data_IF_143101305668
#
_entry.id   IF_143101305668
#
_cell.length_a   1.000
_cell.length_b   1.000
_cell.length_c   1.000
_cell.angle_alpha   90.00
_cell.angle_beta   90.00
_cell.angle_gamma   90.00
#
_symmetry.space_group_name_H-M   'P 1'
#
loop_
_entity.id
_entity.type
_entity.pdbx_description
1 polymer ?
#
# COMPACT_ATOMS: atom_id res chain seq x y z
N UNK A 1 20.44 16.06 -9.68
CA UNK A 1 20.03 15.40 -8.30
C UNK A 1 18.58 16.05 -7.64
N UNK A 2 17.73 15.61 -8.12
CA UNK A 2 16.05 15.86 -7.97
C UNK A 2 16.47 15.05 -6.55
N UNK A 3 16.40 16.12 -5.57
CA UNK A 3 15.63 14.82 -4.62
C UNK A 3 14.12 14.47 -4.11
N UNK A 4 13.93 13.38 -4.65
CA UNK A 4 12.55 13.12 -4.86
C UNK A 4 11.75 13.42 -3.21
N UNK A 5 11.00 14.28 -3.25
CA UNK A 5 10.28 14.25 -1.86
C UNK A 5 9.60 13.19 -1.25
N UNK A 6 10.11 12.52 -0.40
CA UNK A 6 9.04 11.18 0.12
C UNK A 6 7.27 11.74 0.35
N UNK A 7 6.87 10.74 -0.23
CA UNK A 7 5.31 11.27 -0.23
C UNK A 7 4.75 10.33 0.98
N UNK A 8 3.88 11.08 1.99
CA UNK A 8 2.76 10.30 2.98
C UNK A 8 1.38 10.72 2.21
N UNK A 9 0.71 10.01 2.59
CA UNK A 9 -1.43 10.00 2.89
C UNK A 9 -1.57 11.32 2.31
N UNK A 10 -1.07 12.77 3.09
CA UNK A 10 -1.43 13.55 2.69
C UNK A 10 -1.32 14.58 0.99
N UNK A 11 0.13 14.35 0.86
CA UNK A 11 0.78 14.41 0.09
C UNK A 11 0.22 13.78 -0.91
N UNK A 12 0.07 12.59 -1.43
CA UNK A 12 -0.62 11.81 -2.21
C UNK A 12 -2.14 12.15 -2.19
N UNK A 13 -2.72 12.54 -1.51
CA UNK A 13 -4.06 12.90 -1.58
C UNK A 13 -4.44 14.25 -2.34
N UNK A 14 -3.39 15.65 -1.79
CA UNK A 14 -2.94 16.65 -2.73
C UNK A 14 -2.77 16.37 -4.54
N UNK A 15 -1.89 15.33 -4.33
CA UNK A 15 -1.57 15.29 -6.08
C UNK A 15 -3.01 14.51 -6.27
N UNK A 16 -3.37 13.91 -5.71
CA UNK A 16 -4.78 13.28 -6.47
C UNK A 16 -6.05 14.56 -6.63
N UNK A 17 -5.83 14.87 -5.73
CA UNK A 17 -6.93 16.31 -6.10
C UNK A 17 -6.12 17.18 -7.42
N UNK A 18 -4.91 18.05 -7.72
CA UNK A 18 -4.77 18.42 -8.38
C UNK A 18 -4.41 17.39 -9.83
N UNK A 19 -4.70 16.40 -9.53
CA UNK A 19 -4.80 15.46 -10.41
C UNK A 19 -5.95 15.28 -11.44
N UNK A 20 -7.25 15.11 -10.45
CA UNK A 20 -8.27 15.46 -10.73
C UNK A 20 -8.97 16.67 -11.31
N UNK A 21 -8.01 18.08 -10.94
CA UNK A 21 -8.65 19.29 -11.56
C UNK A 21 -8.18 19.47 -12.99
N UNK A 22 -6.62 19.00 -13.20
CA UNK A 22 -5.95 18.80 -14.72
C UNK A 22 -7.02 17.84 -15.47
N UNK A 23 -7.40 17.16 -15.36
CA UNK A 23 -8.17 16.19 -16.26
C UNK A 23 -9.61 16.74 -16.15
N UNK A 24 -9.95 17.31 -15.23
CA UNK A 24 -11.17 17.85 -15.26
C UNK A 24 -11.04 18.83 -16.09
N UNK A 25 -10.27 19.61 -16.22
CA UNK A 25 -9.94 20.84 -17.36
C UNK A 25 -9.74 19.97 -18.99
N UNK A 26 -8.98 18.86 -18.75
CA UNK A 26 -9.21 18.15 -20.15
C UNK A 26 -10.46 17.34 -20.89
N UNK A 27 -11.54 17.50 -19.99
CA UNK A 27 -12.78 16.43 -20.17
C UNK A 27 -12.10 15.36 -20.03
N UNK A 28 -11.62 14.69 -19.20
CA UNK A 28 -11.13 13.36 -18.84
C UNK A 28 -11.81 13.14 -17.60
N UNK A 29 -12.15 11.71 -17.38
CA UNK A 29 -13.03 10.88 -16.09
C UNK A 29 -11.61 9.75 -16.34
N UNK A 30 -11.29 9.55 -15.23
CA UNK A 30 -9.82 8.66 -15.07
C UNK A 30 -10.53 7.77 -13.93
N UNK A 31 -10.12 6.12 -13.46
CA UNK A 31 -10.10 5.19 -12.93
C UNK A 31 -8.36 5.02 -12.27
N UNK A 32 -8.08 5.09 -11.10
CA UNK A 32 -6.84 4.68 -10.47
C UNK A 32 -6.69 3.38 -9.52
N UNK A 33 -6.57 2.53 -9.36
CA UNK A 33 -6.34 1.28 -8.70
C UNK A 33 -5.04 1.50 -8.21
N UNK A 34 -4.01 1.90 -7.22
CA UNK A 34 -3.44 2.35 -6.25
C UNK A 34 -3.09 1.32 -5.26
N UNK A 35 -1.97 0.47 -5.70
CA UNK A 35 -1.30 -0.78 -4.84
C UNK A 35 -0.17 -0.41 -4.42
N UNK A 36 0.77 -1.02 -3.32
CA UNK A 36 1.94 -0.89 -2.93
C UNK A 36 2.46 0.08 -2.16
N UNK A 37 3.25 1.07 -1.87
CA UNK A 37 4.08 1.76 -0.57
C UNK A 37 2.58 2.88 -0.35
N UNK A 38 2.52 3.46 -1.30
CA UNK A 38 1.24 4.66 -1.45
C UNK A 38 -0.46 4.07 -0.83
N UNK A 39 -0.93 2.58 -1.26
CA UNK A 39 -1.99 1.99 -0.90
C UNK A 39 -2.02 2.08 0.96
N UNK A 40 0.01 1.55 0.73
CA UNK A 40 -0.13 1.28 2.99
C UNK A 40 -0.41 2.76 3.71
N UNK A 41 0.20 3.70 2.52
CA UNK A 41 0.30 5.51 3.56
C UNK A 41 -1.44 5.64 3.45
N UNK A 42 -1.88 5.33 2.25
CA UNK A 42 -3.69 5.88 2.15
C UNK A 42 -4.57 5.12 3.31
N UNK A 43 -4.45 3.41 3.42
CA UNK A 43 -5.32 2.42 3.99
C UNK A 43 -4.98 2.36 5.31
N UNK A 44 -3.54 1.82 5.48
CA UNK A 44 -3.47 1.01 6.04
C UNK A 44 -2.38 1.31 7.25
N UNK A 45 -1.38 2.07 7.40
CA UNK A 45 -0.69 2.77 7.72
C UNK A 45 -0.23 4.23 7.78
N UNK A 46 -0.83 5.35 9.12
CA UNK A 46 -0.54 6.27 8.60
C UNK A 46 0.31 6.85 9.06
N UNK A 47 1.59 6.01 9.65
CA UNK A 47 3.56 6.33 9.36
C UNK A 47 3.99 6.14 8.17
N UNK A 48 3.58 5.47 7.30
CA UNK A 48 4.36 5.25 5.75
C UNK A 48 4.16 6.22 5.13
N UNK A 49 5.54 6.31 4.10
CA UNK A 49 6.08 6.88 3.58
C UNK A 49 6.62 6.69 2.16
N UNK A 50 6.25 7.12 1.05
CA UNK A 50 6.71 6.18 -0.28
C UNK A 50 7.33 6.77 -1.18
N UNK A 51 8.32 6.57 -2.01
CA UNK A 51 8.82 7.63 -3.13
C UNK A 51 7.81 8.03 -4.57
N UNK A 52 6.91 6.93 -4.75
CA UNK A 52 6.01 7.11 -5.79
C UNK A 52 4.53 5.91 -5.66
N UNK A 53 3.83 6.44 -6.60
CA UNK A 53 2.53 5.49 -6.59
C UNK A 53 2.38 4.92 -7.55
N UNK A 54 2.30 3.50 -7.23
CA UNK A 54 2.19 2.37 -8.38
C UNK A 54 0.37 2.31 -8.12
N UNK A 55 -0.15 2.00 -9.39
CA UNK A 55 -0.99 2.65 -9.76
C UNK A 55 -1.45 1.65 -11.45
N UNK A 56 -2.76 1.02 -11.33
CA UNK A 56 -3.70 0.70 -12.78
C UNK A 56 -4.19 1.26 -12.64
N UNK A 57 -4.50 2.47 -13.98
CA UNK A 57 -5.30 3.75 -14.38
C UNK A 57 -5.77 3.64 -16.07
N UNK A 58 -6.78 4.25 -16.25
CA UNK A 58 -7.52 4.19 -17.88
C UNK A 58 -8.44 5.51 -17.41
N UNK A 59 -8.29 6.46 -18.53
CA UNK A 59 -7.14 6.15 -19.57
C UNK A 59 -5.88 6.18 -19.38
N UNK A 60 -5.27 5.47 -19.97
CA UNK A 60 -3.55 5.31 -19.63
C UNK A 60 -2.87 6.26 -19.89
N UNK A 61 -2.69 6.91 -21.28
CA UNK A 61 -1.89 7.91 -22.00
C UNK A 61 -2.45 9.23 -21.39
N UNK A 62 -3.95 9.78 -21.12
CA UNK A 62 -4.13 10.83 -20.60
C UNK A 62 -3.69 11.16 -18.85
N UNK A 63 -3.39 10.24 -18.62
CA UNK A 63 -3.03 10.16 -17.03
C UNK A 63 -1.96 10.42 -17.13
N UNK A 64 -1.18 9.70 -17.93
CA UNK A 64 0.33 9.49 -17.86
C UNK A 64 1.24 10.63 -18.14
N UNK A 65 0.19 12.06 -19.38
CA UNK A 65 0.65 13.17 -19.58
C UNK A 65 0.40 13.87 -18.38
N UNK A 66 -0.72 13.85 -18.30
CA UNK A 66 -0.55 14.74 -16.80
C UNK A 66 0.19 14.68 -15.68
N UNK A 67 0.64 13.34 -15.72
CA UNK A 67 1.75 12.98 -14.59
C UNK A 67 2.61 13.44 -14.53
N UNK A 68 3.21 12.86 -15.52
CA UNK A 68 4.59 13.42 -16.18
C UNK A 68 4.89 15.22 -16.00
N UNK A 69 3.78 15.91 -16.85
CA UNK A 69 3.44 17.47 -16.26
C UNK A 69 3.32 17.84 -15.04
N UNK A 70 3.05 17.41 -14.17
CA UNK A 70 2.92 17.22 -12.59
C UNK A 70 4.23 17.27 -12.07
N UNK A 71 5.29 15.91 -12.70
CA UNK A 71 6.70 15.99 -12.04
C UNK A 71 7.41 17.31 -12.34
N UNK A 72 7.69 17.76 -13.51
CA UNK A 72 7.99 18.69 -13.80
C UNK A 72 7.50 19.91 -12.87
N UNK A 73 5.93 20.51 -12.60
CA UNK A 73 5.73 21.48 -11.77
C UNK A 73 5.94 21.33 -10.37
N UNK A 74 6.08 19.96 -9.95
CA UNK A 74 6.70 19.43 -8.19
C UNK A 74 7.81 19.16 -7.93
N UNK A 75 8.69 19.12 -9.15
CA UNK A 75 10.13 18.55 -8.63
C UNK A 75 10.16 16.73 -8.01
N UNK A 76 9.33 16.28 -8.67
CA UNK A 76 8.73 14.91 -8.78
C UNK A 76 10.02 13.94 -9.59
N UNK A 77 10.05 13.01 -9.17
CA UNK A 77 10.95 12.01 -9.99
C UNK A 77 9.79 11.69 -11.45
N UNK A 78 10.07 11.38 -12.66
CA UNK A 78 9.54 11.85 -13.63
C UNK A 78 8.55 10.67 -13.56
N UNK A 79 8.19 9.40 -12.88
CA UNK A 79 8.16 8.22 -12.59
C UNK A 79 6.97 7.87 -11.53
N UNK A 80 6.80 9.70 -11.07
CA UNK A 80 5.98 9.15 -9.24
C UNK A 80 4.41 8.83 -9.95
N UNK A 81 4.21 8.68 -10.55
CA UNK A 81 2.83 7.92 -10.80
C UNK A 81 2.97 6.93 -12.01
N UNK A 82 3.31 4.98 -11.79
CA UNK A 82 3.32 4.37 -12.45
C UNK A 82 2.71 3.20 -12.48
N UNK A 83 3.16 2.28 -13.02
CA UNK A 83 2.35 0.95 -13.29
C UNK A 83 3.32 -0.24 -12.99
N UNK A 84 4.08 -0.17 -12.43
CA UNK A 84 5.62 -1.12 -12.11
C UNK A 84 5.09 -1.94 -11.31
N UNK A 85 3.95 -2.23 -10.47
CA UNK A 85 3.60 -2.84 -10.20
C UNK A 85 2.44 -4.20 -10.66
N UNK A 86 2.24 -3.68 -11.71
CA UNK A 86 1.30 -4.32 -12.57
C UNK A 86 1.51 -5.82 -12.86
N UNK A 87 2.53 -6.22 -13.07
CA UNK A 87 2.67 -7.97 -13.05
C UNK A 87 2.82 -8.85 -12.08
N UNK A 88 2.21 -8.21 -10.92
CA UNK A 88 2.11 -8.79 -9.48
C UNK A 88 0.49 -8.69 -8.82
N UNK A 89 -0.48 -8.44 -9.89
CA UNK A 89 -1.62 -8.48 -9.30
C UNK A 89 -2.21 -9.66 -9.91
N UNK A 90 -3.18 -9.97 -8.48
CA UNK A 90 -3.35 -11.88 -8.78
C UNK A 90 -5.13 -11.52 -9.73
N UNK A 91 -5.58 -10.50 -10.28
CA UNK A 91 -6.73 -10.13 -10.61
C UNK A 91 -7.76 -8.96 -9.96
N UNK A 92 -8.87 -9.03 -10.25
CA UNK A 92 -9.79 -8.37 -9.68
C UNK A 92 -9.69 -8.57 -8.56
N UNK A 93 -9.85 -7.55 -7.41
CA UNK A 93 -10.41 -7.15 -6.11
C UNK A 93 -11.98 -7.29 -5.66
N UNK A 94 -12.31 -7.76 -4.65
CA UNK A 94 -14.34 -8.22 -4.97
C UNK A 94 -14.07 -6.88 -3.70
N UNK A 95 -13.20 -6.16 -3.38
CA UNK A 95 -13.76 -5.40 -2.08
C UNK A 95 -12.36 -4.45 -1.95
N UNK A 96 -12.42 -3.16 -3.08
CA UNK A 96 -11.45 -2.42 -3.23
C UNK A 96 -11.98 -0.96 -1.73
N UNK A 97 -11.44 0.13 -1.97
CA UNK A 97 -11.34 0.76 -0.88
C UNK A 97 -11.66 2.06 -2.08
N UNK A 98 -12.60 2.92 -2.04
CA UNK A 98 -12.08 4.60 -2.21
C UNK A 98 -11.67 5.31 -1.35
N UNK A 99 -10.94 5.71 -1.84
CA UNK A 99 -9.74 6.65 -0.86
C UNK A 99 -9.80 8.49 -1.56
N UNK A 100 -10.28 8.38 -2.71
CA UNK A 100 -10.72 9.76 -3.46
C UNK A 100 -11.32 9.63 -4.26
N UNK A 101 -12.54 10.67 -4.84
CA UNK A 101 -13.39 10.35 -5.50
C UNK A 101 -13.91 12.22 -5.96
N UNK A 102 -13.57 12.12 -7.23
CA UNK A 102 -14.44 13.33 -7.43
C UNK A 102 -14.85 13.02 -8.84
N UNK A 103 -15.76 14.31 -9.59
CA UNK A 103 -16.12 13.87 -10.86
C UNK A 103 -15.78 13.05 -11.82
N UNK A 104 -14.12 13.82 -12.05
CA UNK A 104 -13.23 13.31 -12.87
C UNK A 104 -12.34 12.44 -12.26
N UNK A 105 -12.25 11.89 -11.18
CA UNK A 105 -11.24 11.04 -10.93
C UNK A 105 -11.74 9.81 -9.78
N UNK A 106 -12.04 8.41 -9.71
CA UNK A 106 -11.76 7.95 -8.92
C UNK A 106 -10.51 7.85 -8.57
N UNK A 107 -10.60 7.11 -7.21
CA UNK A 107 -8.88 6.58 -6.65
C UNK A 107 -9.61 5.16 -5.51
N UNK A 108 -9.03 3.89 -6.01
CA UNK A 108 -9.31 3.19 -4.91
C UNK A 108 -7.83 2.40 -4.43
N UNK A 109 -8.12 1.40 -3.68
CA UNK A 109 -6.52 0.95 -3.12
C UNK A 109 -7.24 -0.94 -3.07
N UNK A 110 -6.18 -1.59 -2.82
CA UNK A 110 -6.86 -3.10 -2.61
C UNK A 110 -7.60 -3.11 -1.25
N UNK A 111 -8.47 -4.38 -0.56
CA UNK A 111 -8.55 -4.86 -0.06
C UNK A 111 -7.36 -5.12 1.13
N UNK A 112 -7.16 -5.70 2.26
CA UNK A 112 -6.05 -5.82 3.13
C UNK A 112 -5.32 -7.04 2.45
N UNK A 113 -6.34 -8.32 2.75
CA UNK A 113 -6.18 -8.86 1.95
C UNK A 113 -4.83 -9.59 0.42
N UNK A 114 -5.39 -8.69 -0.77
CA UNK A 114 -5.40 -8.32 -1.45
C UNK A 114 -3.95 -7.86 -1.36
N UNK A 115 -3.65 -6.94 -0.82
CA UNK A 115 -2.33 -5.97 -0.86
C UNK A 115 -1.46 -7.18 -0.14
N UNK A 116 -2.03 -8.17 1.22
CA UNK A 116 -0.80 -8.82 1.61
C UNK A 116 -0.35 -9.64 0.87
N UNK A 117 -1.19 -10.41 -0.05
CA UNK A 117 -1.21 -11.67 -1.07
C UNK A 117 0.02 -10.77 -1.91
N UNK A 118 -0.41 -9.59 -2.98
CA UNK A 118 0.53 -9.05 -3.55
C UNK A 118 2.45 -9.21 -2.68
N UNK A 119 2.41 -8.35 -1.51
CA UNK A 119 3.54 -8.07 -0.49
C UNK A 119 3.99 -9.78 -0.55
N UNK A 120 3.55 -10.82 -0.17
CA UNK A 120 4.32 -11.85 0.09
C UNK A 120 4.86 -12.56 -0.85
N UNK A 121 3.70 -11.92 -2.29
CA UNK A 121 4.47 -12.68 -3.49
C UNK A 121 5.16 -11.91 -4.40
N UNK A 122 5.55 -10.60 -4.21
CA UNK A 122 6.49 -9.86 -4.78
C UNK A 122 7.86 -9.97 -4.18
N UNK A 123 7.64 -9.69 -2.88
CA UNK A 123 8.60 -9.64 -1.54
C UNK A 123 10.29 -8.92 -2.00
N UNK A 124 10.18 -7.83 -2.27
CA UNK A 124 11.34 -7.25 -3.07
C UNK A 124 12.21 -6.89 -2.29
N UNK A 125 11.98 -6.42 -0.96
CA UNK A 125 12.94 -5.68 0.25
C UNK A 125 12.36 -5.81 1.43
N UNK A 126 12.86 -5.26 2.30
CA UNK A 126 12.46 -5.65 3.74
C UNK A 126 11.06 -4.43 3.86
N UNK A 127 10.60 -3.90 3.43
CA UNK A 127 9.60 -2.84 3.15
C UNK A 127 8.50 -3.70 2.91
N UNK A 128 8.23 -4.42 2.06
CA UNK A 128 7.46 -5.26 1.62
C UNK A 128 7.06 -5.98 2.81
N UNK A 129 8.06 -6.55 3.44
CA UNK A 129 7.56 -7.45 4.55
C UNK A 129 7.31 -6.84 5.70
N UNK A 130 7.70 -5.41 6.21
CA UNK A 130 7.02 -4.89 7.01
C UNK A 130 5.70 -4.33 6.64
N UNK A 131 5.43 -3.81 5.77
CA UNK A 131 4.01 -3.78 4.80
C UNK A 131 3.25 -5.12 5.01
N UNK A 132 4.02 -6.07 5.54
CA UNK A 132 3.34 -7.56 5.20
C UNK A 132 2.58 -8.03 6.78
N UNK A 133 3.84 -7.59 7.22
CA UNK A 133 3.34 -7.43 9.03
C UNK A 133 2.09 -6.99 9.63
N UNK A 134 2.24 -5.65 8.93
CA UNK A 134 1.27 -4.54 9.71
C UNK A 134 -0.03 -5.32 9.08
N UNK A 135 -0.27 -6.17 7.47
CA UNK A 135 -1.73 -6.13 6.92
C UNK A 135 -1.69 -7.45 7.38
N UNK A 136 -0.64 -8.66 7.63
CA UNK A 136 -1.15 -9.77 8.63
C UNK A 136 -1.77 -9.34 10.35
N UNK A 137 -1.16 -8.75 10.58
CA UNK A 137 -2.25 -8.34 12.32
C UNK A 137 -3.41 -7.58 11.93
N UNK A 138 -4.01 -6.44 11.18
CA UNK A 138 -4.99 -5.93 10.60
C UNK A 138 -5.97 -6.89 9.89
N UNK A 139 -5.44 -8.07 9.65
CA UNK A 139 -6.45 -9.23 9.09
C UNK A 139 -6.35 -10.36 10.34
N UNK A 140 -6.14 -10.04 11.55
CA UNK A 140 -6.70 -10.92 13.00
C UNK A 140 -5.45 -12.37 12.34
N UNK A 141 -4.69 -12.56 11.64
CA UNK A 141 -3.75 -13.44 11.07
C UNK A 141 -2.82 -13.77 12.82
N UNK A 142 -2.83 -15.20 12.83
CA UNK A 142 -2.24 -15.88 13.57
C UNK A 142 -0.91 -17.26 13.52
N UNK A 143 -0.54 -17.10 12.16
CA UNK A 143 0.45 -18.19 11.67
C UNK A 143 0.91 -17.54 10.26
N UNK A 144 1.81 -18.77 9.62
CA UNK A 144 2.44 -18.45 8.29
C UNK A 144 1.30 -19.12 7.59
N UNK A 145 1.45 -20.26 8.24
CA UNK A 145 -0.01 -21.36 7.54
C UNK A 145 -1.53 -20.25 6.91
N UNK A 146 -1.69 -19.18 7.50
CA UNK A 146 -2.73 -18.19 7.39
C UNK A 146 -2.30 -17.68 5.77
N UNK A 147 -0.93 -16.85 5.44
CA UNK A 147 -0.28 -16.58 4.99
C UNK A 147 -0.32 -17.49 3.42
N UNK A 148 -0.07 -18.76 3.37
CA UNK A 148 -0.11 -19.74 2.44
C UNK A 148 -1.59 -19.98 1.95
N UNK A 149 -2.00 -20.39 2.87
CA UNK A 149 -3.70 -20.63 2.30
C UNK A 149 -4.02 -18.99 1.75
N UNK A 150 -3.76 -17.94 2.20
CA UNK A 150 -4.40 -17.02 1.35
C UNK A 150 -3.39 -16.82 -0.06
N UNK A 151 -2.07 -17.11 0.15
CA UNK A 151 -1.29 -16.62 -1.13
C UNK A 151 -1.74 -18.25 -2.21
N UNK A 152 -2.60 -19.10 -1.75
CA UNK A 152 -3.15 -20.46 -2.77
C UNK A 152 -4.33 -20.58 -2.83
N UNK A 153 -5.00 -19.09 -2.56
CA UNK A 153 -6.11 -18.69 -3.10
C UNK A 153 -6.28 -17.87 -4.11
N UNK A 154 -5.38 -17.16 -4.08
CA UNK A 154 -4.98 -15.61 -4.53
C UNK A 154 -4.48 -16.01 -5.98
N UNK A 155 -3.64 -16.76 -5.73
CA UNK A 155 -2.19 -17.12 -7.13
C UNK A 155 -2.15 -18.26 -7.54
N UNK A 156 -2.62 -18.61 -8.91
CA UNK A 156 -2.19 -19.97 -9.52
C UNK A 156 -0.65 -20.60 -8.87
N UNK A 157 -1.15 -21.95 -8.25
CA UNK A 157 0.12 -22.92 -7.74
C UNK A 157 1.40 -22.55 -8.42
N UNK A 158 1.06 -22.74 -9.72
CA UNK A 158 2.47 -22.86 -11.03
C UNK A 158 3.27 -20.99 -10.54
N UNK A 159 3.03 -20.28 -10.14
CA UNK A 159 3.53 -18.70 -9.86
C UNK A 159 3.40 -18.88 -8.19
N UNK A 160 3.58 -19.87 -7.11
CA UNK A 160 3.83 -20.06 -5.90
C UNK A 160 5.52 -20.54 -6.35
N UNK A 161 6.35 -20.11 -5.67
CA UNK A 161 7.68 -20.17 -5.43
C UNK A 161 8.29 -20.96 -3.59
N UNK A 162 9.22 -21.90 -3.58
CA UNK A 162 9.33 -22.52 -2.26
C UNK A 162 9.61 -21.71 -1.31
N UNK A 163 10.24 -20.48 -1.91
CA UNK A 163 10.49 -19.31 -0.83
C UNK A 163 9.88 -18.79 -0.24
N UNK A 164 7.82 -18.52 -1.12
CA UNK A 164 6.89 -18.11 0.23
C UNK A 164 6.03 -18.62 0.92
N UNK A 165 6.93 -20.10 1.22
CA UNK A 165 6.67 -20.80 2.30
C UNK A 165 7.49 -20.06 3.78
N UNK A 166 8.78 -19.51 3.56
CA UNK A 166 9.87 -19.06 3.81
C UNK A 166 9.61 -17.25 4.37
N UNK A 167 8.90 -16.67 3.91
CA UNK A 167 8.39 -15.67 3.73
C UNK A 167 7.37 -14.92 4.81
N UNK A 168 6.42 -16.22 4.59
CA UNK A 168 4.87 -16.32 5.13
C UNK A 168 5.52 -16.83 6.83
N UNK A 169 6.07 -17.37 7.10
CA UNK A 169 7.10 -17.44 8.39
C UNK A 169 7.41 -16.07 8.98
N UNK A 170 8.04 -16.02 8.23
CA UNK A 170 9.08 -14.58 8.64
C UNK A 170 8.35 -13.99 9.19
N UNK A 171 6.92 -13.57 8.00
CA UNK A 171 6.07 -11.69 8.19
C UNK A 171 5.47 -12.81 9.43
N UNK A 172 5.43 -13.54 10.02
CA UNK A 172 4.09 -13.93 10.84
C UNK A 172 5.05 -13.72 12.65
N UNK A 173 6.54 -14.31 12.24
CA UNK A 173 6.93 -14.01 13.61
C UNK A 173 7.41 -12.65 13.68
N UNK A 174 7.73 -11.69 12.56
CA UNK A 174 7.66 -10.05 12.58
C UNK A 174 6.35 -9.46 12.96
N UNK A 175 5.44 -10.10 12.40
CA UNK A 175 3.94 -9.36 12.97
C UNK A 175 3.46 -9.84 14.58
N UNK A 176 3.93 -10.95 15.05
CA UNK A 176 3.63 -11.33 15.86
C UNK A 176 4.85 -10.79 17.28
N UNK A 177 5.48 -10.67 16.89
CA UNK A 177 6.85 -9.59 17.92
C UNK A 177 6.17 -8.66 18.06
N UNK A 178 6.01 -7.94 16.92
CA UNK A 178 5.54 -6.34 16.72
C UNK A 178 3.79 -6.42 17.74
N UNK A 179 3.49 -7.58 17.92
CA UNK A 179 2.14 -7.30 18.37
C UNK A 179 3.00 -7.54 19.87
N UNK A 180 3.24 -7.94 20.43
CA UNK A 180 3.45 -8.33 21.83
C UNK A 180 4.96 -7.07 22.49
N UNK A 181 5.38 -6.68 21.57
CA UNK A 181 5.76 -5.23 21.74
C UNK A 181 5.06 -4.01 22.23
N UNK A 182 3.72 -4.14 21.78
CA UNK A 182 2.80 -2.81 21.72
C UNK A 182 2.25 -3.74 22.63
N UNK A 183 1.95 -4.71 23.24
CA UNK A 183 1.05 -5.36 24.22
C UNK A 183 2.29 -4.47 25.46
N UNK A 184 3.58 -4.57 25.67
CA UNK A 184 4.24 -4.35 26.84
C UNK A 184 4.05 -3.24 27.11
N UNK A 185 4.25 -2.58 25.90
CA UNK A 185 4.69 -0.98 25.89
C UNK A 185 3.57 -0.23 26.73
N UNK A 186 2.11 -0.64 26.38
CA UNK A 186 0.56 -0.22 26.78
C UNK A 186 0.40 -1.09 28.02
N UNK A 187 1.15 -1.83 28.66
CA UNK A 187 1.18 -2.42 30.21
C UNK A 187 1.86 -1.41 31.05
N UNK A 188 3.08 -1.10 30.49
CA UNK A 188 4.53 -0.03 31.28
C UNK A 188 3.52 1.14 31.40
N UNK A 189 2.95 1.73 30.52
CA UNK A 189 2.49 2.99 30.38
C UNK A 189 0.88 2.77 31.40
N UNK A 190 0.76 2.48 31.92
CA UNK A 190 -0.58 2.26 32.27
C UNK A 190 -0.07 1.98 33.82
N UNK A 191 1.10 1.46 34.16
CA UNK A 191 2.03 1.21 35.40
C UNK A 191 2.39 2.28 35.55
N UNK A 192 2.92 3.24 35.04
CA UNK A 192 3.29 4.69 35.45
C UNK A 192 2.91 6.00 35.47
N UNK A 193 1.51 5.83 34.77
CA UNK A 193 0.41 6.68 34.65
C UNK A 193 -0.10 6.57 36.24
N UNK A 194 -0.60 5.72 36.96
CA UNK A 194 -1.45 5.63 38.36
C UNK A 194 -1.07 6.70 39.32
N UNK A 195 -1.88 7.73 39.32
CA UNK A 195 -1.76 8.81 40.54
C UNK A 195 -1.68 8.16 41.60
N UNK A 196 -2.15 6.91 42.26
CA UNK A 196 -2.73 6.65 43.84
C UNK A 196 -1.12 5.77 43.53
N UNK A 197 -0.52 4.85 43.14
CA UNK A 197 1.03 4.53 43.40
C UNK A 197 2.00 5.20 43.89
N UNK A 198 1.33 6.33 45.32
CA UNK A 198 2.28 6.34 46.18
C UNK A 198 2.50 6.22 47.65
#
# INVERSE_FOLDING_TARGET
>A
MSQGGTLNAAKVLALFQELSDRLAGAGVAAQLFVVGGAAMALAYDDGRVTRDVDALFVPAPEVRQVAEDMSIAHGLEPDWLNAAAKGFLPGDDESPRTVFESESLLVQVPSAQYLLAMKLHASRDERDLDDAAVLFNRLGYSSGQDCIDLLTQTYPLGQLLPRHRYLAEEVAHRAISSRQQRESKATRTTEFDDPWKR
#
